data_IF_467438620429
#
_entry.id   IF_467438620429
#
_cell.length_a   1.000
_cell.length_b   1.000
_cell.length_c   1.000
_cell.angle_alpha   90.00
_cell.angle_beta   90.00
_cell.angle_gamma   90.00
#
_symmetry.space_group_name_H-M   'P 1'
#
loop_
_entity.id
_entity.type
_entity.pdbx_description
1 polymer ?
#
# COMPACT_ATOMS: atom_id res chain seq x y z
N UNK A 1 1.44 -33.95 19.19
CA UNK A 1 1.45 -32.96 20.33
C UNK A 1 0.38 -31.79 19.35
N UNK A 2 -0.76 -31.60 20.27
CA UNK A 2 -1.44 -30.89 19.98
C UNK A 2 -1.02 -29.53 20.06
N UNK A 3 -1.30 -28.95 18.61
CA UNK A 3 -0.51 -27.35 18.18
C UNK A 3 -1.26 -26.20 19.64
N UNK A 4 -0.71 -25.46 20.19
CA UNK A 4 -1.44 -24.23 20.84
C UNK A 4 -3.12 -23.99 20.30
N UNK A 5 -4.34 -23.71 20.77
CA UNK A 5 -5.35 -23.35 20.23
C UNK A 5 -5.68 -21.70 19.73
N UNK A 6 -4.29 -21.12 20.45
CA UNK A 6 -3.94 -19.43 20.23
C UNK A 6 -2.91 -19.85 20.06
N UNK A 7 -2.07 -18.25 19.51
CA UNK A 7 -1.10 -17.58 19.22
C UNK A 7 -1.27 -16.20 19.56
N UNK A 8 -0.53 -15.62 19.77
CA UNK A 8 0.20 -14.15 19.71
C UNK A 8 0.61 -13.19 18.29
N UNK A 9 0.28 -11.89 17.95
CA UNK A 9 1.09 -11.80 16.97
C UNK A 9 0.56 -10.16 16.81
N UNK A 10 1.55 -9.51 16.45
CA UNK A 10 1.34 -8.04 16.22
C UNK A 10 0.87 -7.73 14.89
N UNK A 11 0.00 -7.18 14.58
CA UNK A 11 -0.98 -6.82 13.36
C UNK A 11 -1.14 -5.63 12.78
N UNK A 12 -1.29 -5.76 11.71
CA UNK A 12 -1.65 -4.01 11.35
C UNK A 12 -3.16 -4.28 10.06
N UNK A 13 -4.03 -3.69 10.81
CA UNK A 13 -5.07 -3.66 10.28
C UNK A 13 -5.66 -2.79 8.97
N UNK A 14 -5.50 -3.64 8.03
CA UNK A 14 -5.63 -3.60 6.56
C UNK A 14 -7.01 -3.67 5.63
N UNK A 15 -7.78 -3.82 6.51
CA UNK A 15 -9.45 -4.16 6.25
C UNK A 15 -10.39 -4.66 6.61
N UNK A 16 -11.59 -3.83 6.97
CA UNK A 16 -12.56 -4.32 7.29
C UNK A 16 -14.04 -4.59 6.75
N UNK A 17 -14.59 -6.40 7.10
CA UNK A 17 -15.41 -5.99 5.93
C UNK A 17 -16.82 -6.78 7.28
N UNK A 18 -18.04 -6.10 6.80
CA UNK A 18 -19.02 -6.44 8.00
C UNK A 18 -19.42 -7.62 7.93
N UNK A 19 -19.71 -8.73 8.71
CA UNK A 19 -19.79 -10.30 8.82
C UNK A 19 -21.07 -10.30 9.89
N UNK A 20 -22.04 -10.66 9.54
CA UNK A 20 -23.19 -11.39 10.68
C UNK A 20 -23.54 -10.09 10.80
N UNK A 21 -24.52 -9.67 12.05
CA UNK A 21 -25.09 -8.73 12.33
C UNK A 21 -24.00 -7.98 13.15
N UNK A 22 -23.28 -8.36 14.05
CA UNK A 22 -22.37 -7.53 15.19
C UNK A 22 -21.31 -7.84 15.09
N UNK A 23 -20.39 -8.41 14.20
CA UNK A 23 -19.11 -9.10 13.76
C UNK A 23 -18.56 -8.32 12.77
N UNK A 24 -17.04 -8.02 12.70
CA UNK A 24 -16.54 -8.17 11.11
C UNK A 24 -15.52 -9.35 10.59
N UNK A 25 -15.17 -9.61 9.76
CA UNK A 25 -13.92 -10.14 9.32
C UNK A 25 -12.51 -8.96 9.39
N UNK A 26 -11.31 -8.88 9.81
CA UNK A 26 -10.67 -8.24 9.64
C UNK A 26 -9.81 -9.15 8.88
N UNK A 27 -9.11 -7.94 7.45
CA UNK A 27 -8.04 -8.44 7.13
C UNK A 27 -6.66 -7.64 7.37
N UNK A 28 -5.56 -8.71 8.10
CA UNK A 28 -4.77 -8.02 8.33
C UNK A 28 -2.63 -8.60 7.79
N UNK A 29 -1.77 -7.86 8.29
CA UNK A 29 -0.74 -8.01 7.79
C UNK A 29 -0.18 -8.34 9.53
N UNK A 30 0.43 -9.44 9.68
CA UNK A 30 1.17 -9.83 10.79
C UNK A 30 2.57 -9.29 10.42
N UNK A 31 3.69 -9.44 11.81
CA UNK A 31 4.70 -8.53 11.64
C UNK A 31 5.81 -9.41 10.73
N UNK A 32 5.32 -10.64 10.41
CA UNK A 32 6.24 -11.53 9.58
C UNK A 32 5.98 -11.36 8.04
N UNK A 33 4.95 -10.75 7.81
CA UNK A 33 4.62 -10.32 6.29
C UNK A 33 3.59 -10.96 5.76
N UNK A 34 2.80 -11.37 6.79
CA UNK A 34 2.04 -12.99 6.22
C UNK A 34 0.17 -11.99 6.38
N UNK A 35 -0.36 -12.18 4.89
CA UNK A 35 -2.14 -11.89 5.79
C UNK A 35 -2.76 -12.61 6.54
N UNK A 36 -3.39 -12.27 7.24
CA UNK A 36 -4.47 -12.87 8.66
C UNK A 36 -5.57 -12.39 8.39
N UNK A 37 -6.38 -13.49 8.08
CA UNK A 37 -7.87 -13.35 8.40
C UNK A 37 -8.85 -13.98 9.75
N UNK A 38 -9.23 -12.87 10.21
CA UNK A 38 -9.86 -13.32 11.62
C UNK A 38 -11.16 -12.58 11.72
N UNK A 39 -12.11 -12.95 12.69
CA UNK A 39 -13.25 -12.66 13.07
C UNK A 39 -13.13 -12.23 14.60
N UNK A 40 -13.43 -10.95 13.88
CA UNK A 40 -13.59 -9.85 15.18
C UNK A 40 -15.43 -9.62 15.72
N UNK A 41 -15.55 -10.68 16.84
CA UNK A 41 -16.64 -11.17 17.46
C UNK A 41 -17.50 -9.55 18.12
N UNK A 42 -18.95 -9.51 18.04
CA UNK A 42 -19.17 -8.04 18.90
C UNK A 42 -18.08 -6.89 18.13
N UNK A 43 -17.59 -7.08 17.49
CA UNK A 43 -16.52 -5.47 17.25
C UNK A 43 -17.60 -4.39 17.34
N UNK A 44 -18.82 -4.42 15.88
CA UNK A 44 -19.80 -3.57 15.94
C UNK A 44 -21.03 -3.04 16.84
N UNK A 45 -20.90 -3.78 18.47
CA UNK A 45 -21.35 -3.67 19.39
C UNK A 45 -21.04 -2.56 19.86
N UNK A 46 -22.19 -1.57 20.15
CA UNK A 46 -22.11 -0.49 20.84
C UNK A 46 -21.22 -0.43 22.18
N UNK A 47 -19.76 0.32 22.26
CA UNK A 47 -19.65 -0.13 23.85
C UNK A 47 -18.63 -1.54 23.68
N UNK A 48 -18.83 -2.16 22.41
CA UNK A 48 -17.82 -3.48 22.65
C UNK A 48 -16.04 -2.95 22.78
N UNK A 49 -15.66 -4.17 22.90
CA UNK A 49 -14.07 -4.13 23.66
C UNK A 49 -13.31 -4.19 22.55
N UNK A 50 -13.28 -4.72 21.45
CA UNK A 50 -13.02 -4.79 19.97
C UNK A 50 -12.96 -3.58 19.27
N UNK A 51 -14.43 -2.97 19.25
CA UNK A 51 -14.54 -1.50 18.43
C UNK A 51 -13.46 -0.66 18.09
N UNK A 52 -12.68 -0.57 19.36
CA UNK A 52 -11.82 1.03 19.18
C UNK A 52 -10.77 0.01 19.15
N UNK A 53 -10.58 -1.32 19.12
CA UNK A 53 -9.37 -1.82 19.32
C UNK A 53 -8.57 -2.65 17.88
N UNK A 54 -9.79 -2.52 16.92
CA UNK A 54 -9.66 -2.80 15.47
C UNK A 54 -9.55 -2.25 14.24
N UNK A 55 -9.71 -0.99 14.74
CA UNK A 55 -9.81 0.19 13.22
C UNK A 55 -8.65 0.29 12.38
N UNK A 56 -9.21 0.52 11.07
CA UNK A 56 -8.07 0.49 10.14
C UNK A 56 -6.82 1.30 10.24
N UNK A 57 -5.79 0.99 10.15
CA UNK A 57 -4.61 1.29 9.37
C UNK A 57 -3.59 1.45 11.24
N UNK A 58 -4.33 1.00 12.22
CA UNK A 58 -4.13 0.28 13.55
C UNK A 58 -3.06 -0.63 13.62
N UNK A 59 -1.88 -0.52 14.12
CA UNK A 59 -0.95 -1.37 14.45
C UNK A 59 -1.54 -1.98 16.06
N UNK A 60 -2.16 -3.45 15.90
CA UNK A 60 -2.22 -3.98 17.12
C UNK A 60 -1.72 -5.42 17.42
N UNK A 61 -1.79 -5.83 19.06
CA UNK A 61 -1.13 -6.67 19.61
C UNK A 61 -2.33 -7.60 19.88
N UNK A 62 -2.73 -8.73 18.62
CA UNK A 62 -3.44 -10.02 18.85
C UNK A 62 -3.44 -11.01 19.31
N UNK A 63 -4.36 -11.70 20.30
CA UNK A 63 -4.57 -13.01 20.54
C UNK A 63 -6.09 -13.53 19.71
N UNK A 64 -4.85 -14.53 18.72
CA UNK A 64 -5.38 -15.06 17.98
C UNK A 64 -6.00 -16.61 18.08
N UNK A 65 -7.45 -16.94 18.08
CA UNK A 65 -8.10 -18.50 18.19
C UNK A 65 -7.89 -19.11 16.84
N UNK A 66 -6.85 -20.18 16.65
CA UNK A 66 -7.37 -21.30 15.46
C UNK A 66 -8.46 -21.27 14.61
N UNK A 67 -9.40 -21.29 13.87
CA UNK A 67 -10.47 -21.34 13.35
C UNK A 67 -10.82 -22.42 12.50
N UNK A 68 -11.48 -22.71 11.81
CA UNK A 68 -11.64 -24.17 10.96
C UNK A 68 -11.13 -22.82 8.79
N UNK A 69 -11.70 -21.83 8.94
CA UNK A 69 -11.33 -21.59 7.90
C UNK A 69 -10.94 -19.84 8.05
N UNK A 70 -11.27 -18.81 9.51
CA UNK A 70 -10.63 -17.67 9.77
C UNK A 70 -10.72 -17.94 11.27
N UNK A 71 -9.67 -17.11 11.38
CA UNK A 71 -8.95 -17.05 12.99
C UNK A 71 -10.30 -16.57 13.61
N UNK A 72 -10.22 -15.94 15.44
CA UNK A 72 -10.74 -15.64 15.80
C UNK A 72 -10.25 -14.49 16.72
N UNK A 73 -10.68 -13.40 16.84
CA UNK A 73 -10.12 -12.31 17.87
C UNK A 73 -10.49 -12.79 19.09
N UNK A 74 -9.28 -13.18 19.97
CA UNK A 74 -9.35 -13.25 21.69
C UNK A 74 -9.69 -12.03 22.41
N UNK A 75 -8.65 -11.40 22.33
CA UNK A 75 -7.59 -10.40 22.40
C UNK A 75 -7.39 -9.67 21.51
N UNK A 76 -7.39 -7.85 22.06
CA UNK A 76 -6.85 -7.42 20.66
C UNK A 76 -6.27 -5.78 21.75
N UNK A 77 -4.88 -5.19 21.55
CA UNK A 77 -4.24 -4.24 22.77
C UNK A 77 -3.70 -3.31 21.83
N UNK A 78 -4.37 -2.34 21.79
CA UNK A 78 -3.69 -0.97 20.76
C UNK A 78 -2.67 -0.26 20.77
N UNK A 79 -1.78 -1.11 19.90
CA UNK A 79 -0.17 -0.34 20.01
C UNK A 79 0.35 0.97 19.38
N UNK A 80 -0.38 1.06 18.21
CA UNK A 80 -0.04 2.78 17.44
C UNK A 80 -1.57 3.01 16.86
N UNK A 81 -1.76 4.41 16.41
CA UNK A 81 -2.81 4.18 15.69
C UNK A 81 -2.35 5.90 14.77
N UNK A 82 -1.60 5.57 14.13
CA UNK A 82 -1.10 6.90 13.12
C UNK A 82 -1.86 7.97 12.20
N UNK A 83 -2.79 7.90 12.22
CA UNK A 83 -3.91 8.82 12.22
C UNK A 83 -4.55 9.79 12.57
N UNK A 84 -4.47 8.96 14.10
CA UNK A 84 -5.25 9.59 15.16
C UNK A 84 -6.70 9.11 15.08
N UNK A 85 -7.62 9.69 15.99
CA UNK A 85 -8.87 9.39 16.00
C UNK A 85 -10.20 9.84 14.91
N UNK A 86 -9.64 10.90 14.23
CA UNK A 86 -10.89 11.42 13.13
C UNK A 86 -9.95 12.33 12.10
N UNK A 87 -9.22 10.78 11.40
CA UNK A 87 -8.07 11.55 10.23
C UNK A 87 -9.57 12.66 9.31
N UNK A 88 -8.75 13.32 8.23
CA UNK A 88 -9.73 13.87 7.15
C UNK A 88 -9.53 13.07 6.06
N UNK A 89 -10.20 13.41 5.16
CA UNK A 89 -10.54 12.83 3.87
C UNK A 89 -9.41 12.48 2.93
N UNK A 90 -8.68 13.30 2.92
CA UNK A 90 -7.47 13.15 2.17
C UNK A 90 -6.22 11.94 2.91
N UNK A 91 -5.80 11.94 4.22
CA UNK A 91 -5.04 11.39 5.02
C UNK A 91 -5.85 10.10 4.74
N UNK A 92 -7.48 9.56 5.00
CA UNK A 92 -8.15 8.71 4.96
C UNK A 92 -7.45 7.93 3.48
N UNK A 93 -7.93 8.47 2.29
CA UNK A 93 -7.40 8.17 0.89
C UNK A 93 -6.34 7.95 0.81
N UNK A 94 -5.43 8.31 1.08
CA UNK A 94 -3.88 7.92 0.76
C UNK A 94 -3.82 6.60 1.88
N UNK A 95 -4.05 6.79 3.29
CA UNK A 95 -3.94 5.28 4.04
C UNK A 95 -4.39 3.90 3.45
N UNK A 96 -5.80 4.62 2.72
CA UNK A 96 -6.86 3.03 2.14
C UNK A 96 -6.17 2.68 0.79
N UNK A 97 -5.15 3.54 -0.08
CA UNK A 97 -4.36 2.87 -0.96
C UNK A 97 -3.32 2.27 -0.74
N UNK A 98 -2.53 2.89 0.61
CA UNK A 98 -1.67 1.93 0.69
C UNK A 98 -1.69 0.42 1.33
N UNK A 99 -2.73 0.67 2.35
CA UNK A 99 -3.64 -0.69 2.93
C UNK A 99 -4.17 -1.70 1.65
N UNK A 100 -4.55 -1.18 0.46
CA UNK A 100 -5.41 -1.87 -0.31
C UNK A 100 -3.52 -2.22 -1.39
N UNK A 101 -3.04 -1.83 -1.71
CA UNK A 101 -1.81 -2.39 -2.37
C UNK A 101 -1.22 -3.28 -1.02
N UNK A 102 -0.72 -3.14 0.14
CA UNK A 102 -0.60 -4.57 1.05
C UNK A 102 -1.07 -5.51 0.85
N UNK A 103 -2.45 -5.60 0.85
CA UNK A 103 -3.59 -6.43 1.14
C UNK A 103 -3.42 -7.13 -0.31
N UNK A 104 -3.23 -6.40 -1.34
CA UNK A 104 -3.07 -6.99 -2.96
C UNK A 104 -2.00 -7.87 -3.11
N UNK A 105 -0.67 -7.59 -2.34
CA UNK A 105 0.69 -7.80 -2.74
C UNK A 105 1.02 -8.67 -1.30
N UNK A 106 0.63 -9.33 -0.18
CA UNK A 106 0.26 -10.19 0.65
C UNK A 106 -0.63 -10.92 0.86
N UNK A 107 0.28 -12.53 1.37
CA UNK A 107 -0.34 -13.84 1.11
C UNK A 107 -0.44 -14.46 2.45
N UNK A 108 -1.20 -15.38 2.70
CA UNK A 108 -1.20 -15.89 4.15
C UNK A 108 -0.24 -16.99 3.95
N UNK A 109 -0.01 -17.52 3.57
CA UNK A 109 1.08 -18.40 2.80
C UNK A 109 2.46 -18.15 2.88
N UNK A 110 2.94 -16.84 3.07
CA UNK A 110 3.75 -16.59 2.38
C UNK A 110 4.69 -15.07 4.02
N UNK A 111 5.74 -15.20 4.36
CA UNK A 111 6.06 -14.45 4.82
C UNK A 111 7.29 -13.80 3.63
N UNK A 112 6.98 -12.27 4.76
CA UNK A 112 8.00 -11.51 4.22
C UNK A 112 7.76 -9.65 4.98
N UNK A 113 8.51 -10.28 5.57
CA UNK A 113 8.52 -8.90 6.64
C UNK A 113 8.63 -7.25 6.20
N UNK A 114 9.31 -7.24 5.00
CA UNK A 114 10.04 -6.22 4.40
C UNK A 114 8.31 -5.25 4.14
N UNK A 115 7.35 -6.06 3.93
CA UNK A 115 5.91 -5.48 3.44
C UNK A 115 5.43 -4.94 4.74
N UNK A 116 5.43 -5.57 6.07
CA UNK A 116 5.13 -5.18 7.23
C UNK A 116 5.76 -3.88 7.64
N UNK A 117 6.87 -3.48 7.60
CA UNK A 117 7.71 -2.64 7.93
C UNK A 117 7.67 -1.44 6.74
N UNK A 118 7.89 -1.87 5.62
CA UNK A 118 7.39 -0.35 4.55
C UNK A 118 5.84 -0.13 4.58
N UNK A 119 4.73 -0.79 4.77
CA UNK A 119 3.47 -0.42 5.15
C UNK A 119 3.33 0.81 6.39
N UNK A 120 3.34 0.14 7.51
CA UNK A 120 3.63 0.35 9.28
C UNK A 120 4.30 2.17 9.04
N UNK A 121 5.53 2.12 8.10
CA UNK A 121 5.87 3.12 7.88
C UNK A 121 5.62 4.27 7.08
N UNK A 122 5.08 3.85 5.64
CA UNK A 122 4.18 4.89 4.65
C UNK A 122 3.06 5.23 5.61
N UNK A 123 2.05 4.40 6.00
CA UNK A 123 1.10 4.91 7.52
C UNK A 123 1.74 5.81 8.18
N UNK A 124 2.65 5.91 8.70
CA UNK A 124 2.95 6.53 9.76
C UNK A 124 3.33 7.85 9.41
N UNK A 125 3.71 8.11 8.23
CA UNK A 125 4.10 9.21 7.58
C UNK A 125 2.86 9.64 7.11
N UNK A 126 2.03 9.26 6.34
CA UNK A 126 0.56 9.52 6.33
C UNK A 126 0.08 10.64 7.80
N UNK A 127 0.00 9.71 8.42
CA UNK A 127 -0.45 10.39 9.86
C UNK A 127 0.38 11.78 10.38
N UNK A 128 1.80 11.78 9.64
CA UNK A 128 2.15 13.07 10.30
C UNK A 128 1.72 14.23 10.05
N UNK A 129 0.94 14.30 8.66
CA UNK A 129 0.61 16.09 8.77
C UNK A 129 1.02 16.35 7.27
N UNK A 130 1.22 15.20 6.02
CA UNK A 130 1.79 15.60 5.01
C UNK A 130 0.64 16.69 4.39
N UNK A 131 1.15 17.53 3.19
CA UNK A 131 0.04 18.11 2.14
C UNK A 131 -0.37 17.09 1.14
N UNK A 132 -0.74 17.71 0.56
CA UNK A 132 -1.73 16.90 -0.31
C UNK A 132 -0.83 16.49 -1.39
N UNK A 133 0.77 17.02 -2.31
CA UNK A 133 1.00 16.61 -3.39
C UNK A 133 2.58 15.83 -2.68
N UNK A 134 2.68 15.80 -1.15
CA UNK A 134 3.83 14.68 -0.90
C UNK A 134 2.81 13.38 0.10
N UNK A 135 1.79 13.83 -0.31
CA UNK A 135 0.44 12.69 -0.01
C UNK A 135 0.80 11.39 -0.93
N UNK A 136 0.53 12.06 -1.96
CA UNK A 136 0.27 11.48 -3.82
C UNK A 136 1.84 10.74 -3.76
N UNK A 137 3.42 11.68 -3.60
CA UNK A 137 4.27 11.32 -3.41
C UNK A 137 4.85 9.90 -2.61
N UNK A 138 4.30 10.09 -1.81
CA UNK A 138 4.07 8.84 -0.62
C UNK A 138 3.58 8.02 -1.04
N UNK A 139 2.30 7.91 -1.83
CA UNK A 139 2.07 6.89 -2.21
C UNK A 139 2.34 5.99 -3.36
N UNK A 140 3.05 7.28 -4.60
CA UNK A 140 3.71 6.68 -5.72
C UNK A 140 5.27 6.18 -5.18
N UNK A 141 5.62 6.62 -4.45
CA UNK A 141 6.94 5.75 -3.59
C UNK A 141 6.41 4.25 -3.01
N UNK A 142 5.73 4.30 -2.24
CA UNK A 142 5.20 2.63 -1.63
C UNK A 142 4.73 2.13 -2.75
N UNK A 143 4.26 2.24 -3.82
CA UNK A 143 3.49 1.57 -4.61
C UNK A 143 4.55 1.16 -5.58
N UNK A 144 5.66 1.94 -6.15
CA UNK A 144 7.08 1.40 -6.67
C UNK A 144 7.64 0.32 -6.04
N UNK A 145 7.88 0.68 -4.71
CA UNK A 145 8.94 0.16 -3.59
C UNK A 145 8.47 -1.07 -3.75
N UNK A 146 6.95 -1.42 -2.96
CA UNK A 146 6.48 -2.33 -2.94
C UNK A 146 6.67 -3.34 -3.72
N UNK A 147 6.16 -3.21 -4.97
CA UNK A 147 5.94 -3.67 -6.51
C UNK A 147 7.30 -4.48 -6.76
N UNK A 148 8.18 -3.13 -6.58
CA UNK A 148 9.57 -3.53 -6.90
C UNK A 148 9.90 -4.87 -5.90
N UNK A 149 9.55 -4.89 -4.90
CA UNK A 149 10.70 -5.91 -3.76
C UNK A 149 9.62 -7.55 -3.99
N UNK A 150 8.11 -7.44 -4.51
CA UNK A 150 7.68 -8.80 -4.49
C UNK A 150 7.71 -9.01 -6.29
N UNK A 151 9.18 -8.31 -7.30
CA UNK A 151 9.30 -8.77 -8.24
C UNK A 151 8.93 -8.48 -9.33
N UNK A 152 7.95 -7.03 -9.37
CA UNK A 152 7.23 -5.78 -10.26
C UNK A 152 8.05 -4.78 -10.57
N UNK A 153 9.78 -4.73 -10.72
CA UNK A 153 10.56 -3.65 -10.21
C UNK A 153 10.29 -3.01 -11.89
N UNK A 154 10.06 -1.69 -11.99
CA UNK A 154 10.20 -0.73 -13.82
C UNK A 154 11.36 -0.74 -13.51
N UNK A 155 11.95 -0.65 -15.00
CA UNK A 155 13.45 -0.05 -15.53
C UNK A 155 13.30 1.35 -15.75
N UNK A 156 14.20 1.93 -14.93
CA UNK A 156 14.21 3.62 -15.66
C UNK A 156 15.51 3.87 -15.62
N UNK A 157 16.35 2.94 -16.03
CA UNK A 157 18.36 2.77 -16.21
C UNK A 157 17.94 3.62 -17.95
N UNK A 158 17.48 3.16 -18.49
CA UNK A 158 17.42 3.07 -20.01
C UNK A 158 16.11 2.48 -20.63
N UNK A 159 16.39 2.84 -22.16
CA UNK A 159 14.85 2.37 -22.92
C UNK A 159 14.84 1.09 -22.91
N UNK A 160 13.73 0.13 -22.57
CA UNK A 160 13.69 -1.25 -21.80
C UNK A 160 13.34 -2.17 -23.46
N UNK A 161 13.24 -1.33 -24.56
CA UNK A 161 13.61 -2.05 -25.84
C UNK A 161 14.58 -1.69 -26.61
N UNK A 162 15.53 -0.54 -26.49
CA UNK A 162 17.00 -0.57 -27.56
C UNK A 162 17.86 -0.56 -26.53
N UNK A 163 17.66 0.20 -25.18
CA UNK A 163 18.69 0.46 -24.48
C UNK A 163 19.34 2.13 -24.58
N UNK A 164 18.28 2.72 -25.49
CA UNK A 164 18.67 4.36 -25.50
C UNK A 164 18.33 4.97 -24.49
N UNK A 165 19.42 6.04 -23.92
CA UNK A 165 19.56 6.68 -22.47
C UNK A 165 18.55 7.71 -22.87
N UNK A 166 17.74 8.23 -23.61
CA UNK A 166 16.87 8.96 -24.51
C UNK A 166 15.53 8.67 -23.91
N UNK A 167 15.15 9.18 -22.43
CA UNK A 167 13.83 8.59 -22.10
C UNK A 167 12.67 9.85 -21.91
N UNK A 168 11.42 9.45 -22.52
CA UNK A 168 10.00 10.28 -22.87
C UNK A 168 8.83 10.17 -23.04
N UNK A 169 9.22 8.37 -22.55
CA UNK A 169 7.75 7.88 -22.31
C UNK A 169 7.76 6.38 -21.32
N UNK A 170 7.08 6.30 -20.66
CA UNK A 170 6.86 5.22 -19.98
C UNK A 170 5.56 4.34 -20.30
N UNK A 171 5.80 2.93 -19.65
CA UNK A 171 5.06 2.30 -20.36
C UNK A 171 5.13 0.84 -19.23
N UNK A 172 3.81 0.49 -18.73
CA UNK A 172 3.73 -1.18 -17.54
C UNK A 172 4.04 -2.14 -18.02
N UNK A 173 3.07 -2.03 -19.60
CA UNK A 173 3.68 -3.44 -20.60
C UNK A 173 4.98 -3.59 -20.88
N UNK A 174 5.34 -2.57 -21.22
CA UNK A 174 6.67 -2.85 -21.78
C UNK A 174 7.95 -2.79 -20.55
N UNK A 175 7.26 -2.90 -19.52
CA UNK A 175 8.25 -2.94 -18.14
C UNK A 175 9.10 -1.57 -17.47
N UNK A 176 8.80 -0.28 -18.19
CA UNK A 176 9.25 1.14 -17.55
C UNK A 176 9.71 1.98 -18.69
N UNK A 177 10.77 2.02 -18.69
CA UNK A 177 11.09 3.44 -19.63
C UNK A 177 11.46 3.59 -20.84
N UNK A 178 10.69 3.90 -22.10
CA UNK A 178 11.27 4.30 -23.57
C UNK A 178 11.83 5.14 -23.87
N UNK A 179 12.16 5.42 -25.20
CA UNK A 179 12.77 6.62 -26.02
C UNK A 179 11.42 6.45 -27.19
N UNK A 180 11.56 7.63 -27.68
CA UNK A 180 10.74 8.31 -28.85
C UNK A 180 10.21 7.36 -29.55
N UNK A 181 11.54 6.50 -30.34
CA UNK A 181 11.44 5.94 -31.17
C UNK A 181 10.54 4.28 -31.18
N UNK A 182 10.97 3.78 -29.98
CA UNK A 182 10.36 2.75 -29.64
C UNK A 182 9.15 2.71 -28.97
N UNK A 183 8.60 4.04 -28.24
CA UNK A 183 7.18 4.27 -27.90
C UNK A 183 6.05 4.13 -28.82
N UNK A 184 6.33 4.95 -29.93
CA UNK A 184 5.81 4.55 -31.29
C UNK A 184 5.11 3.20 -31.68
N UNK A 185 5.66 2.03 -31.13
CA UNK A 185 5.27 0.40 -31.67
C UNK A 185 4.35 0.21 -30.24
N UNK A 186 4.31 0.86 -29.05
CA UNK A 186 3.61 0.16 -28.11
C UNK A 186 2.62 1.16 -27.77
N UNK A 187 1.27 0.35 -27.63
CA UNK A 187 0.60 1.33 -27.51
C UNK A 187 0.11 1.78 -25.95
N UNK A 188 -0.50 2.83 -25.71
CA UNK A 188 -0.81 3.66 -24.14
C UNK A 188 0.32 3.80 -23.40
N UNK A 189 1.61 3.83 -24.14
CA UNK A 189 2.86 4.43 -23.44
C UNK A 189 2.40 5.93 -23.71
N UNK A 190 2.85 6.00 -22.09
CA UNK A 190 2.79 7.87 -21.95
C UNK A 190 3.59 8.60 -21.57
N UNK A 191 3.46 9.83 -22.01
CA UNK A 191 4.47 10.79 -22.55
C UNK A 191 5.51 11.49 -21.18
N UNK A 192 6.49 11.58 -20.84
CA UNK A 192 7.26 11.85 -19.26
C UNK A 192 8.43 12.76 -19.89
N UNK A 193 8.44 13.82 -19.54
CA UNK A 193 9.45 14.93 -18.51
C UNK A 193 10.52 14.65 -18.36
N UNK A 194 11.62 15.07 -18.79
CA UNK A 194 12.59 14.92 -17.95
C UNK A 194 13.21 15.07 -16.68
N UNK A 195 12.24 15.61 -16.19
CA UNK A 195 11.96 15.78 -14.87
C UNK A 195 11.40 14.67 -14.38
N UNK A 196 10.02 14.59 -14.97
CA UNK A 196 9.41 13.58 -14.17
C UNK A 196 10.33 12.00 -14.16
N UNK A 197 10.98 11.64 -15.03
CA UNK A 197 11.83 10.88 -15.41
C UNK A 197 13.04 10.74 -14.28
N UNK A 198 13.48 11.80 -13.81
CA UNK A 198 14.02 11.90 -12.30
C UNK A 198 13.03 11.77 -11.05
N UNK A 199 12.13 12.43 -11.23
CA UNK A 199 11.24 11.52 -9.87
C UNK A 199 11.21 10.35 -10.04
N UNK A 200 10.92 9.41 -11.22
CA UNK A 200 10.49 8.09 -11.12
C UNK A 200 12.03 6.85 -10.63
N UNK A 201 13.03 8.51 -11.29
CA UNK A 201 14.29 7.30 -9.86
C UNK A 201 14.58 7.34 -8.90
N UNK A 202 14.16 9.25 -8.24
CA UNK A 202 14.38 9.39 -7.03
C UNK A 202 12.87 8.19 -5.98
N UNK A 203 12.08 7.77 -6.78
CA UNK A 203 10.75 7.54 -6.36
C UNK A 203 11.27 5.81 -6.10
N UNK A 204 12.37 5.21 -6.44
CA UNK A 204 13.13 4.38 -6.32
C UNK A 204 14.14 3.94 -5.97
N UNK A 205 15.34 5.11 -5.41
CA UNK A 205 16.50 5.36 -4.90
C UNK A 205 16.89 5.85 -3.41
N UNK A 206 15.39 6.77 -3.31
CA UNK A 206 15.73 7.59 -2.11
C UNK A 206 14.57 7.07 -0.95
N UNK A 207 15.02 7.39 0.33
CA UNK A 207 14.35 6.71 1.59
C UNK A 207 12.98 7.36 1.56
N UNK A 208 11.92 7.20 2.36
CA UNK A 208 10.40 8.44 2.50
C UNK A 208 10.43 9.12 2.69
N UNK A 209 11.57 9.09 3.65
CA UNK A 209 12.34 10.48 4.62
C UNK A 209 12.48 11.20 3.60
N UNK A 210 13.54 11.68 2.86
CA UNK A 210 14.00 12.27 1.99
C UNK A 210 13.62 12.58 0.74
N UNK A 211 12.27 11.79 0.50
CA UNK A 211 11.41 12.40 -0.45
C UNK A 211 10.61 13.43 0.09
N UNK A 212 10.24 13.30 1.24
CA UNK A 212 9.27 14.09 1.79
C UNK A 212 9.99 15.29 2.49
N UNK A 213 11.33 15.70 2.18
CA UNK A 213 12.12 16.46 2.11
C UNK A 213 12.11 17.46 0.97
N UNK A 214 11.93 16.84 0.02
CA UNK A 214 12.26 17.47 -1.61
C UNK A 214 11.09 18.37 -1.89
N UNK A 215 11.19 18.99 -2.39
CA UNK A 215 10.00 19.86 -3.01
C UNK A 215 9.50 19.47 -4.40
N UNK A 216 8.23 19.10 -4.42
CA UNK A 216 7.48 18.74 -5.16
C UNK A 216 6.20 19.79 -5.75
N UNK A 217 5.76 20.21 -7.15
CA UNK A 217 4.96 20.46 -7.43
C UNK A 217 3.75 19.63 -7.25
N UNK A 218 2.48 19.98 -7.43
CA UNK A 218 1.40 19.12 -7.07
C UNK A 218 1.12 18.42 -8.12
N UNK A 219 1.21 19.16 -9.32
CA UNK A 219 0.94 17.97 -10.97
C UNK A 219 1.82 16.98 -10.95
N UNK A 220 3.32 17.31 -10.97
CA UNK A 220 3.88 16.63 -10.49
C UNK A 220 3.68 15.14 -10.20
N UNK A 221 3.35 15.65 -8.57
CA UNK A 221 3.31 14.54 -7.34
C UNK A 221 1.72 13.40 -7.65
N UNK A 222 0.50 14.30 -8.21
CA UNK A 222 -0.70 13.54 -9.22
C UNK A 222 -0.28 12.94 -9.88
N UNK A 223 0.65 13.26 -10.98
CA UNK A 223 0.53 12.38 -12.66
C UNK A 223 2.39 11.53 -12.02
N UNK A 224 2.67 11.86 -11.52
CA UNK A 224 3.43 10.00 -10.31
C UNK A 224 2.62 9.16 -9.68
N UNK A 225 1.66 9.94 -9.23
CA UNK A 225 0.58 8.76 -8.63
C UNK A 225 0.03 8.37 -9.52
N UNK A 226 -0.42 8.68 -11.14
CA UNK A 226 -1.18 7.65 -11.94
C UNK A 226 -0.55 6.88 -12.65
N UNK A 227 0.93 7.47 -12.45
CA UNK A 227 1.73 6.17 -12.70
C UNK A 227 1.88 5.06 -12.20
N UNK A 228 1.90 5.19 -11.03
CA UNK A 228 2.16 4.30 -9.71
C UNK A 228 0.91 3.21 -9.73
N UNK A 229 -0.48 3.90 -10.42
CA UNK A 229 -1.70 3.29 -10.37
C UNK A 229 -1.97 2.21 -11.73
N UNK A 230 -1.48 3.12 -12.79
CA UNK A 230 -1.79 2.06 -13.92
C UNK A 230 -0.45 0.82 -13.42
N UNK A 231 0.91 0.82 -13.49
CA UNK A 231 1.59 0.34 -13.18
C UNK A 231 1.36 -0.89 -12.00
N UNK A 232 0.46 -0.33 -11.01
CA UNK A 232 0.07 -1.59 -10.15
C UNK A 232 -1.03 -2.69 -10.47
N UNK A 233 -1.87 -1.84 -11.02
CA UNK A 233 -3.43 -2.32 -11.91
C UNK A 233 -2.49 -3.43 -12.77
N UNK A 234 -1.99 -2.91 -13.77
CA UNK A 234 -1.12 -3.89 -14.35
C UNK A 234 -0.11 -5.17 -14.34
N UNK A 235 -0.10 -4.92 -13.22
CA UNK A 235 1.06 -5.93 -13.10
C UNK A 235 0.28 -6.77 -11.73
N UNK A 236 -0.25 -6.57 -10.94
CA UNK A 236 -1.40 -7.30 -9.87
C UNK A 236 -2.60 -7.94 -10.53
N UNK A 237 -3.12 -7.59 -11.51
CA UNK A 237 -4.21 -7.79 -12.14
C UNK A 237 -5.57 -7.68 -11.14
N UNK A 238 -4.90 -6.64 -10.68
CA UNK A 238 -6.39 -6.09 -9.74
C UNK A 238 -6.68 -4.50 -9.99
N UNK A 239 -8.08 -4.32 -9.37
CA UNK A 239 -8.69 -2.91 -9.44
C UNK A 239 -8.97 -2.25 -8.25
N UNK A 240 -7.73 -1.55 -8.27
CA UNK A 240 -7.13 -0.62 -6.88
C UNK A 240 -8.13 0.52 -6.88
N UNK A 241 -9.42 0.31 -6.11
CA UNK A 241 -10.59 1.32 -5.87
C UNK A 241 -9.76 2.73 -4.84
N UNK A 242 -9.33 2.38 -3.87
CA UNK A 242 -9.00 3.20 -3.10
C UNK A 242 -7.66 4.42 -3.79
N UNK A 243 -6.88 3.51 -4.77
CA UNK A 243 -5.97 4.31 -5.34
C UNK A 243 -6.90 5.51 -6.35
N UNK A 244 -7.89 4.57 -7.18
CA UNK A 244 -9.01 5.61 -8.22
C UNK A 244 -9.29 6.39 -7.14
N UNK A 245 -10.23 6.27 -6.03
CA UNK A 245 -11.02 7.11 -5.72
C UNK A 245 -9.58 8.60 -4.87
N UNK A 246 -8.53 7.91 -4.84
CA UNK A 246 -7.42 9.63 -4.50
C UNK A 246 -6.70 10.21 -5.73
N UNK A 247 -7.44 9.54 -7.22
CA UNK A 247 -6.58 10.47 -8.32
C UNK A 247 -8.17 10.80 -8.46
N UNK A 248 -9.41 10.80 -8.14
CA UNK A 248 -10.17 11.59 -8.58
C UNK A 248 -10.47 12.46 -7.70
N UNK A 249 -9.80 12.68 -6.97
CA UNK A 249 -9.94 13.92 -6.03
C UNK A 249 -9.61 15.30 -6.48
#
# INVERSE_FOLDING_TARGET
>A
MAGSRTYRTKVLVLDKTKFKETDLILTMLDERGRQVRAVAKGARKPGGRLAARCELFCTVDMLLAHGRSLDVVSQAELMEAPLGAAPDYETTCAASAIAEVARVCSFEDAEDPFTFAITQRALALVGSGLDTAHMDLLVAAYVFKLLSHVGYRPDFSACVLCGDPMLSYFSPQAGGLMCGSCASSVPGAELVSTGEVAWLRALMSMTFDALMAERIDPHTAAFLLGLSHVWAATHTDQRLRAMEFMLGR
#
